data_IF_287756084437
#
_entry.id   IF_287756084437
#
_cell.length_a   1.000
_cell.length_b   1.000
_cell.length_c   1.000
_cell.angle_alpha   90.00
_cell.angle_beta   90.00
_cell.angle_gamma   90.00
#
_symmetry.space_group_name_H-M   'P 1'
#
loop_
_entity.id
_entity.type
_entity.pdbx_description
1 polymer ?
#
# COMPACT_ATOMS: atom_id res chain seq x y z
N UNK A 1 -47.96 -3.08 -3.41
CA UNK A 1 -47.96 -4.36 -2.88
C UNK A 1 -45.93 -4.50 -3.11
N UNK A 2 -45.78 -5.46 -2.14
CA UNK A 2 -44.10 -5.31 -2.36
C UNK A 2 -44.26 -6.54 -4.16
N UNK A 3 -43.08 -6.09 -4.53
CA UNK A 3 -42.22 -6.38 -6.33
C UNK A 3 -41.68 -7.67 -5.74
N UNK A 4 -41.73 -8.76 -6.85
CA UNK A 4 -40.64 -9.55 -6.88
C UNK A 4 -39.04 -8.98 -6.48
N UNK A 5 -38.91 -8.09 -6.84
CA UNK A 5 -37.31 -6.95 -6.75
C UNK A 5 -37.05 -6.73 -5.38
N UNK A 6 -38.29 -6.26 -4.75
CA UNK A 6 -38.09 -5.92 -3.37
C UNK A 6 -38.47 -7.01 -2.46
N UNK A 7 -38.38 -8.44 -3.01
CA UNK A 7 -38.43 -9.60 -2.30
C UNK A 7 -37.19 -10.07 -2.55
N UNK A 8 -36.36 -9.91 -3.47
CA UNK A 8 -35.01 -10.22 -3.72
C UNK A 8 -33.76 -9.58 -3.27
N UNK A 9 -34.47 -8.07 -3.26
CA UNK A 9 -33.37 -7.09 -2.67
C UNK A 9 -33.85 -7.16 -0.63
N UNK A 10 -34.53 -7.56 -0.52
CA UNK A 10 -34.65 -8.29 0.88
C UNK A 10 -34.14 -9.36 1.38
N UNK A 11 -34.14 -10.69 0.25
CA UNK A 11 -33.36 -11.87 0.52
C UNK A 11 -31.74 -11.50 0.46
N UNK A 12 -31.51 -10.88 -0.14
CA UNK A 12 -30.22 -10.70 -0.39
C UNK A 12 -29.52 -10.05 0.79
N UNK A 13 -29.71 -9.46 1.58
CA UNK A 13 -29.72 -8.56 2.92
C UNK A 13 -29.15 -10.32 3.60
N UNK A 14 -30.58 -11.33 3.77
CA UNK A 14 -29.92 -12.35 4.52
C UNK A 14 -28.81 -12.79 3.98
N UNK A 15 -28.21 -12.74 2.85
CA UNK A 15 -26.85 -13.72 2.21
C UNK A 15 -26.15 -13.78 3.43
N UNK A 16 -24.96 -13.02 4.08
CA UNK A 16 -24.09 -12.90 5.30
C UNK A 16 -24.63 -13.94 6.27
N UNK A 17 -25.93 -13.48 6.98
CA UNK A 17 -26.16 -13.74 8.29
C UNK A 17 -26.55 -15.37 7.66
N UNK A 18 -27.00 -16.18 6.43
CA UNK A 18 -26.81 -17.31 6.17
C UNK A 18 -26.07 -18.12 6.36
N UNK A 19 -24.82 -17.82 5.68
CA UNK A 19 -23.12 -18.27 5.29
C UNK A 19 -23.35 -17.91 6.98
N UNK A 20 -23.31 -17.27 7.89
CA UNK A 20 -23.13 -17.73 9.17
C UNK A 20 -23.37 -18.42 10.19
N UNK A 21 -24.99 -18.75 9.90
CA UNK A 21 -25.64 -20.19 10.32
C UNK A 21 -25.49 -21.00 10.19
N UNK A 22 -24.74 -21.72 8.83
CA UNK A 22 -24.29 -22.94 8.21
C UNK A 22 -22.79 -23.14 8.75
N UNK A 23 -21.77 -21.97 8.99
CA UNK A 23 -20.79 -22.59 10.04
C UNK A 23 -21.30 -22.17 11.18
N UNK A 24 -22.09 -22.02 11.86
CA UNK A 24 -22.47 -22.09 13.35
C UNK A 24 -23.58 -23.56 13.74
N UNK A 25 -23.90 -24.20 12.48
CA UNK A 25 -24.36 -25.33 12.23
C UNK A 25 -26.28 -24.79 12.60
N UNK A 26 -26.78 -23.48 12.91
CA UNK A 26 -27.82 -23.21 13.40
C UNK A 26 -28.86 -23.01 12.12
N UNK A 27 -30.00 -23.23 12.57
CA UNK A 27 -31.26 -23.61 11.61
C UNK A 27 -31.99 -22.06 10.65
N UNK A 28 -31.41 -21.45 9.23
CA UNK A 28 -31.93 -20.43 9.37
C UNK A 28 -32.99 -20.12 9.04
N UNK A 29 -33.55 -21.20 7.92
CA UNK A 29 -35.02 -21.20 7.11
C UNK A 29 -36.20 -22.32 7.52
N UNK A 30 -37.01 -22.01 7.94
CA UNK A 30 -37.72 -20.94 6.98
C UNK A 30 -37.42 -19.59 8.05
N UNK A 31 -37.90 -18.91 6.47
CA UNK A 31 -37.72 -17.25 6.50
C UNK A 31 -39.14 -16.63 5.64
N UNK A 32 -39.42 -15.82 6.62
CA UNK A 32 -40.68 -14.76 6.20
C UNK A 32 -40.76 -13.47 6.09
N UNK A 33 -41.11 -13.01 5.15
CA UNK A 33 -41.11 -11.32 5.10
C UNK A 33 -42.99 -11.53 5.27
N UNK A 34 -43.34 -10.50 6.34
CA UNK A 34 -44.37 -9.69 6.60
C UNK A 34 -44.97 -8.67 6.36
N UNK A 35 -43.94 -8.40 5.96
CA UNK A 35 -44.26 -6.18 5.44
C UNK A 35 -44.44 -6.10 3.61
N UNK A 36 -45.58 -7.04 3.24
CA UNK A 36 -45.72 -7.02 1.77
C UNK A 36 -46.40 -6.22 1.53
N UNK A 37 -47.24 -4.84 2.31
CA UNK A 37 -48.01 -3.78 1.50
C UNK A 37 -49.35 -4.58 1.96
N UNK A 38 -49.96 -4.42 3.28
CA UNK A 38 -51.07 -4.35 3.23
C UNK A 38 -52.30 -3.96 2.13
N UNK A 39 -53.07 -4.51 1.49
CA UNK A 39 -53.92 -4.39 0.55
C UNK A 39 -55.21 -3.58 1.54
N UNK A 40 -55.46 -2.37 1.23
CA UNK A 40 -56.43 -1.37 1.30
C UNK A 40 -57.56 -1.35 1.35
N UNK A 41 -59.52 -1.04 1.83
CA UNK A 41 -60.54 -0.82 0.50
C UNK A 41 -60.25 0.32 -0.36
N UNK A 42 -59.63 0.80 -0.42
CA UNK A 42 -59.47 1.59 -1.65
C UNK A 42 -58.94 1.87 -2.93
N UNK A 43 -57.87 0.53 -2.74
CA UNK A 43 -57.38 -0.22 -3.72
C UNK A 43 -58.24 -0.89 -4.47
N UNK A 44 -58.92 -1.69 -4.03
CA UNK A 44 -59.69 -2.87 -4.96
C UNK A 44 -60.80 -2.03 -5.15
N UNK A 45 -61.00 -0.85 -4.95
CA UNK A 45 -63.02 0.31 -5.36
C UNK A 45 -61.88 0.84 -6.94
N UNK A 46 -60.91 1.78 -6.74
CA UNK A 46 -59.99 2.58 -7.43
C UNK A 46 -58.97 2.47 -8.49
N UNK A 47 -58.39 1.12 -8.01
CA UNK A 47 -56.99 0.69 -8.69
C UNK A 47 -57.15 -0.87 -8.77
N UNK A 48 -58.15 -1.25 -9.41
CA UNK A 48 -58.52 -3.01 -9.55
C UNK A 48 -57.40 -3.33 -10.02
N UNK A 49 -57.42 -3.28 -11.35
CA UNK A 49 -56.46 -3.44 -12.50
C UNK A 49 -55.14 -3.55 -12.46
N UNK A 50 -54.30 -2.06 -11.54
CA UNK A 50 -52.96 -2.31 -11.08
C UNK A 50 -52.85 -3.71 -9.82
N UNK A 51 -53.48 -3.67 -9.38
CA UNK A 51 -53.55 -4.83 -7.85
C UNK A 51 -53.82 -6.02 -8.54
N UNK A 52 -54.57 -6.35 -9.69
CA UNK A 52 -54.33 -7.61 -10.03
C UNK A 52 -53.73 -8.07 -10.94
N UNK A 53 -52.47 -6.89 -11.49
CA UNK A 53 -51.16 -7.02 -12.20
C UNK A 53 -50.02 -7.44 -11.04
N UNK A 54 -50.16 -6.39 -10.06
CA UNK A 54 -49.13 -6.52 -8.83
C UNK A 54 -49.06 -8.03 -8.41
N UNK A 55 -50.30 -8.55 -8.22
CA UNK A 55 -50.78 -10.10 -7.78
C UNK A 55 -50.05 -11.36 -8.56
N UNK A 56 -50.82 -10.46 -9.83
CA UNK A 56 -50.02 -11.65 -10.91
C UNK A 56 -48.36 -11.90 -10.82
N UNK A 57 -47.83 -10.61 -11.17
CA UNK A 57 -46.72 -10.25 -11.08
C UNK A 57 -46.16 -11.03 -9.88
N UNK A 58 -46.46 -11.14 -8.64
CA UNK A 58 -45.99 -11.58 -7.91
C UNK A 58 -45.91 -13.40 -7.63
N UNK A 59 -47.26 -14.27 -8.12
CA UNK A 59 -47.28 -15.34 -8.63
C UNK A 59 -46.66 -15.59 -9.29
N UNK A 60 -46.15 -15.36 -10.63
CA UNK A 60 -45.46 -15.54 -11.91
C UNK A 60 -44.17 -16.25 -11.65
N UNK A 61 -43.48 -15.55 -10.38
CA UNK A 61 -42.44 -16.37 -10.12
C UNK A 61 -42.47 -16.64 -8.79
N UNK A 62 -43.54 -17.08 -7.88
CA UNK A 62 -43.75 -18.31 -6.95
C UNK A 62 -43.43 -19.45 -6.97
N UNK A 63 -43.06 -19.86 -6.30
CA UNK A 63 -42.78 -21.86 -5.68
C UNK A 63 -44.35 -22.16 -5.53
N UNK A 64 -45.51 -21.56 -5.71
CA UNK A 64 -46.98 -21.78 -6.25
C UNK A 64 -47.13 -21.70 -7.67
N UNK A 65 -46.74 -21.40 -8.65
CA UNK A 65 -46.46 -21.39 -9.83
C UNK A 65 -45.49 -22.46 -10.49
N UNK A 66 -44.27 -21.30 -10.31
CA UNK A 66 -43.15 -22.37 -10.77
C UNK A 66 -42.42 -23.81 -10.36
N UNK A 67 -43.25 -23.61 -8.83
CA UNK A 67 -42.40 -25.24 -7.79
C UNK A 67 -40.99 -24.91 -7.13
N UNK A 68 -40.43 -23.77 -7.80
CA UNK A 68 -39.15 -23.68 -6.46
C UNK A 68 -39.16 -21.57 -6.65
N UNK A 69 -38.55 -21.47 -5.24
CA UNK A 69 -38.29 -20.04 -4.85
C UNK A 69 -39.44 -19.77 -4.04
N UNK A 70 -39.67 -18.56 -3.87
CA UNK A 70 -40.76 -18.20 -2.58
C UNK A 70 -42.18 -18.66 -2.57
N UNK A 71 -42.40 -19.05 -1.65
CA UNK A 71 -43.96 -19.26 -1.52
C UNK A 71 -44.93 -17.92 -0.91
N UNK A 72 -46.25 -17.42 -1.86
CA UNK A 72 -46.53 -16.99 -1.64
C UNK A 72 -47.92 -17.49 -0.50
N UNK A 73 -47.95 -17.06 0.64
CA UNK A 73 -49.02 -17.63 1.77
C UNK A 73 -50.07 -16.28 1.54
N UNK A 74 -51.29 -16.94 1.13
CA UNK A 74 -52.77 -15.99 1.48
C UNK A 74 -53.14 -15.79 2.38
N UNK A 75 -53.90 -15.32 2.79
CA UNK A 75 -55.03 -15.18 3.95
C UNK A 75 -56.28 -14.45 3.13
N UNK A 76 -57.49 -14.81 4.11
CA UNK A 76 -58.84 -14.52 3.68
C UNK A 76 -58.92 -13.17 4.60
N UNK A 77 -59.12 -12.17 3.50
CA UNK A 77 -59.84 -10.78 4.35
C UNK A 77 -61.05 -10.52 3.54
N UNK A 78 -62.24 -10.15 4.63
CA UNK A 78 -63.06 -9.22 4.79
C UNK A 78 -63.35 -8.01 4.49
N UNK A 79 -63.98 -7.73 3.24
CA UNK A 79 -64.20 -5.76 2.99
C UNK A 79 -65.40 -5.80 2.88
N UNK A 80 -65.94 -4.89 3.39
CA UNK A 80 -67.29 -4.01 3.54
C UNK A 80 -67.78 -4.45 2.35
N UNK A 81 -67.37 -4.05 0.98
CA UNK A 81 -68.16 -3.57 0.00
C UNK A 81 -67.68 -4.88 -1.15
N UNK A 82 -66.29 -5.19 -0.93
CA UNK A 82 -66.20 -6.72 -1.96
C UNK A 82 -66.26 -7.74 -1.37
N UNK A 83 -66.54 -8.21 -0.51
CA UNK A 83 -66.78 -9.67 0.42
C UNK A 83 -65.64 -10.26 1.18
N UNK A 84 -65.28 -11.46 1.16
CA UNK A 84 -64.20 -11.99 1.70
C UNK A 84 -63.44 -12.23 -0.07
N UNK A 85 -61.78 -12.01 0.45
CA UNK A 85 -60.79 -11.96 -0.68
C UNK A 85 -59.62 -12.41 -0.06
N UNK A 86 -59.02 -13.63 -1.12
CA UNK A 86 -58.01 -14.65 -0.90
C UNK A 86 -56.92 -13.56 -1.25
N UNK A 87 -56.12 -12.52 -0.64
CA UNK A 87 -55.28 -11.66 -0.83
C UNK A 87 -53.45 -12.36 -0.37
N UNK A 88 -52.69 -11.92 -0.77
CA UNK A 88 -50.93 -12.09 -0.38
C UNK A 88 -51.30 -11.54 1.13
N UNK A 89 -50.53 -12.14 2.11
CA UNK A 89 -50.37 -12.16 3.27
C UNK A 89 -49.11 -11.84 3.53
N UNK A 90 -47.90 -12.78 3.86
CA UNK A 90 -46.63 -13.21 3.78
C UNK A 90 -45.77 -13.53 2.29
N UNK A 91 -44.61 -13.58 2.37
CA UNK A 91 -43.74 -14.71 1.79
C UNK A 91 -43.11 -15.48 2.83
N UNK A 92 -42.61 -16.45 1.72
CA UNK A 92 -41.86 -17.72 3.05
C UNK A 92 -41.04 -18.22 1.91
N UNK A 93 -39.65 -18.38 2.03
CA UNK A 93 -38.79 -18.84 1.64
C UNK A 93 -38.58 -20.30 2.89
N UNK A 94 -39.01 -21.49 1.77
CA UNK A 94 -39.02 -23.04 3.05
C UNK A 94 -37.78 -23.26 3.36
N UNK A 95 -37.19 -23.71 2.02
CA UNK A 95 -35.62 -24.08 1.87
C UNK A 95 -34.31 -23.42 1.47
N UNK A 96 -33.68 -24.11 1.65
CA UNK A 96 -32.26 -23.28 1.23
C UNK A 96 -32.38 -23.31 -0.60
N UNK A 97 -32.80 -24.70 -0.96
CA UNK A 97 -32.99 -24.54 -2.47
C UNK A 97 -33.66 -23.69 -3.11
N UNK A 98 -34.95 -23.69 -2.46
CA UNK A 98 -35.79 -22.08 -2.71
C UNK A 98 -35.11 -20.56 -2.97
N UNK A 99 -34.65 -20.53 -1.67
CA UNK A 99 -33.34 -19.33 -1.83
C UNK A 99 -32.23 -19.03 -2.76
N UNK A 100 -31.72 -20.33 -2.60
CA UNK A 100 -30.76 -20.03 -3.46
C UNK A 100 -30.80 -19.98 -4.70
N UNK A 101 -32.13 -20.38 -5.33
CA UNK A 101 -32.14 -20.71 -6.58
C UNK A 101 -32.93 -18.99 -6.70
N UNK A 102 -33.56 -18.71 -6.09
CA UNK A 102 -34.17 -17.31 -6.49
C UNK A 102 -33.21 -15.91 -6.70
N UNK A 103 -32.23 -16.46 -5.38
CA UNK A 103 -31.19 -15.36 -5.37
C UNK A 103 -30.01 -15.49 -6.67
N UNK A 104 -30.26 -16.45 -7.35
CA UNK A 104 -29.17 -16.90 -7.99
C UNK A 104 -27.83 -17.38 -7.28
N UNK A 105 -27.59 -16.98 -6.32
CA UNK A 105 -26.57 -17.64 -5.07
C UNK A 105 -26.07 -19.44 -4.97
N UNK A 106 -26.55 -19.65 -6.24
CA UNK A 106 -25.92 -21.41 -5.52
C UNK A 106 -24.50 -22.01 -5.55
N UNK A 107 -24.09 -21.14 -7.11
CA UNK A 107 -22.14 -20.98 -7.35
C UNK A 107 -21.25 -20.85 -5.97
N UNK A 108 -21.73 -20.05 -5.95
CA UNK A 108 -21.14 -18.98 -3.72
C UNK A 108 -21.56 -20.37 -3.32
N UNK A 109 -22.23 -20.49 -2.87
CA UNK A 109 -22.82 -21.22 -1.35
C UNK A 109 -21.97 -22.53 -1.68
N UNK A 110 -21.71 -23.20 -2.92
CA UNK A 110 -21.05 -24.75 -3.10
C UNK A 110 -19.90 -24.08 -3.00
N UNK A 111 -19.09 -22.94 -3.20
CA UNK A 111 -17.86 -22.62 -3.43
C UNK A 111 -17.60 -22.39 -1.75
N UNK A 112 -18.58 -21.97 -1.19
CA UNK A 112 -18.51 -21.60 0.58
C UNK A 112 -18.39 -22.81 1.26
N UNK A 113 -19.06 -23.67 1.26
CA UNK A 113 -19.25 -25.23 1.54
C UNK A 113 -17.70 -25.70 1.68
N UNK A 114 -17.27 -26.20 -0.30
CA UNK A 114 -16.03 -26.79 0.07
C UNK A 114 -14.79 -26.19 0.44
N UNK A 115 -15.11 -24.76 0.75
CA UNK A 115 -13.44 -23.99 1.37
C UNK A 115 -13.84 -24.25 3.02
N UNK A 116 -14.82 -23.87 3.43
CA UNK A 116 -15.51 -24.30 4.59
C UNK A 116 -14.92 -25.56 5.05
N UNK A 117 -14.99 -26.62 4.42
CA UNK A 117 -14.56 -27.86 4.76
C UNK A 117 -13.10 -27.94 4.92
N UNK A 118 -12.74 -27.81 3.66
CA UNK A 118 -10.96 -27.44 3.53
C UNK A 118 -10.28 -26.59 4.80
N UNK A 119 -10.83 -25.33 4.79
CA UNK A 119 -10.25 -24.62 5.93
C UNK A 119 -9.91 -25.50 7.54
N UNK A 120 -11.12 -26.01 7.71
CA UNK A 120 -11.66 -26.43 8.91
C UNK A 120 -10.77 -27.66 8.79
N UNK A 121 -10.57 -28.51 8.44
CA UNK A 121 -10.27 -29.89 8.38
C UNK A 121 -8.79 -29.86 8.40
N UNK A 122 -8.03 -28.03 7.81
CA UNK A 122 -6.50 -28.09 7.69
C UNK A 122 -6.50 -27.36 8.43
N UNK A 123 -7.01 -26.52 9.13
CA UNK A 123 -6.41 -25.54 10.54
C UNK A 123 -7.79 -25.21 11.39
N UNK A 124 -8.44 -26.12 12.05
CA UNK A 124 -9.73 -26.10 12.76
C UNK A 124 -9.75 -24.88 13.68
N UNK A 125 -9.24 -24.44 14.45
CA UNK A 125 -8.47 -22.73 14.81
C UNK A 125 -8.98 -21.59 14.50
N UNK A 126 -9.42 -21.68 12.51
CA UNK A 126 -9.94 -20.23 11.71
C UNK A 126 -11.37 -20.76 12.33
N UNK A 127 -12.08 -21.61 13.03
CA UNK A 127 -13.72 -21.11 13.21
C UNK A 127 -14.05 -20.11 13.53
N UNK A 128 -13.41 -19.57 14.07
CA UNK A 128 -13.96 -17.79 14.69
C UNK A 128 -14.27 -16.55 13.67
N UNK A 129 -12.81 -17.12 12.73
CA UNK A 129 -12.28 -16.07 11.89
C UNK A 129 -12.92 -16.26 10.95
N UNK A 130 -13.46 -17.60 10.20
CA UNK A 130 -14.64 -17.79 9.18
C UNK A 130 -15.88 -17.74 9.09
N UNK A 131 -16.55 -17.57 10.43
CA UNK A 131 -17.50 -17.06 11.31
C UNK A 131 -17.52 -15.29 10.77
N UNK A 132 -16.63 -14.99 11.12
CA UNK A 132 -16.98 -13.34 10.70
C UNK A 132 -16.47 -12.67 9.27
N UNK A 133 -16.12 -13.65 8.71
CA UNK A 133 -15.81 -13.52 7.25
C UNK A 133 -16.13 -14.51 6.21
N UNK A 134 -17.17 -14.80 6.40
CA UNK A 134 -17.57 -15.97 5.49
C UNK A 134 -18.24 -15.72 3.61
N UNK A 135 -18.00 -14.27 3.85
CA UNK A 135 -18.10 -13.70 2.21
C UNK A 135 -16.67 -14.18 1.83
N UNK A 136 -15.57 -14.19 2.27
CA UNK A 136 -14.60 -14.77 1.52
C UNK A 136 -14.40 -16.00 1.18
N UNK A 137 -15.12 -16.74 1.71
CA UNK A 137 -15.33 -18.26 1.07
C UNK A 137 -16.22 -18.39 -0.18
N UNK A 138 -16.69 -17.45 -0.59
CA UNK A 138 -17.64 -17.27 -1.78
C UNK A 138 -16.79 -17.08 -2.98
N UNK A 139 -15.48 -16.47 -2.45
CA UNK A 139 -14.92 -16.32 -3.54
C UNK A 139 -14.15 -17.16 -5.01
N UNK A 140 -14.77 -17.25 -5.80
CA UNK A 140 -14.02 -17.62 -6.81
C UNK A 140 -12.43 -17.57 -7.21
N UNK A 141 -11.67 -18.79 -7.65
CA UNK A 141 -10.35 -18.90 -7.88
C UNK A 141 -9.19 -19.09 -6.59
N UNK A 142 -10.02 -18.34 -5.48
CA UNK A 142 -9.19 -18.60 -4.48
C UNK A 142 -8.39 -19.48 -4.24
N UNK A 143 -7.13 -20.04 -4.13
CA UNK A 143 -6.25 -21.27 -3.51
C UNK A 143 -6.21 -21.16 -2.45
N UNK A 144 -7.52 -21.82 -1.55
CA UNK A 144 -7.29 -22.27 -0.22
C UNK A 144 -5.77 -23.53 0.54
N UNK A 145 -5.69 -24.35 -0.47
CA UNK A 145 -4.83 -24.93 -0.52
C UNK A 145 -3.48 -24.79 0.15
N UNK A 146 -3.10 -23.41 -1.03
CA UNK A 146 -1.99 -22.85 -1.14
C UNK A 146 -1.79 -21.98 0.21
N UNK A 147 -2.98 -20.90 0.57
CA UNK A 147 -3.02 -19.77 1.59
C UNK A 147 -2.91 -20.92 2.96
N UNK A 148 -3.31 -21.92 3.29
CA UNK A 148 -3.72 -22.57 4.43
C UNK A 148 -1.69 -23.26 4.67
N UNK A 149 -1.67 -23.79 3.66
CA UNK A 149 0.37 -24.10 3.04
C UNK A 149 0.98 -22.75 3.90
N UNK A 150 0.89 -22.22 3.38
CA UNK A 150 1.58 -20.49 4.21
C UNK A 150 1.18 -20.23 5.77
N UNK A 151 -0.32 -19.94 5.96
CA UNK A 151 -0.70 -20.43 7.27
C UNK A 151 0.26 -21.28 8.32
N UNK A 152 0.16 -22.71 8.26
CA UNK A 152 0.63 -23.49 8.52
C UNK A 152 2.31 -23.42 9.07
N UNK A 153 2.98 -22.96 8.05
CA UNK A 153 4.50 -22.63 8.09
C UNK A 153 4.85 -21.40 9.03
N UNK A 154 3.72 -20.22 8.78
CA UNK A 154 4.42 -19.81 10.13
C UNK A 154 3.30 -19.72 11.73
N UNK A 155 2.61 -20.85 11.42
CA UNK A 155 2.19 -21.37 12.87
C UNK A 155 3.43 -21.78 13.55
N UNK A 156 3.59 -22.82 12.78
CA UNK A 156 5.05 -23.62 12.98
C UNK A 156 6.39 -22.74 13.48
N UNK A 157 6.43 -22.13 12.47
CA UNK A 157 7.74 -20.76 12.69
C UNK A 157 7.44 -19.56 12.22
N UNK A 158 7.12 -18.56 13.28
CA UNK A 158 6.04 -17.63 13.61
C UNK A 158 7.72 -16.37 12.75
N UNK A 159 8.64 -16.45 13.27
CA UNK A 159 9.46 -15.92 12.95
C UNK A 159 10.87 -16.24 12.12
N UNK A 160 10.84 -16.65 10.90
CA UNK A 160 11.33 -16.99 10.15
C UNK A 160 13.05 -16.91 9.95
N UNK A 161 12.78 -15.37 9.81
CA UNK A 161 13.99 -14.34 9.42
C UNK A 161 14.86 -14.78 8.09
N UNK A 162 13.63 -15.39 6.93
CA UNK A 162 14.11 -15.85 5.88
C UNK A 162 13.64 -14.61 4.39
N UNK A 163 14.14 -14.71 3.37
CA UNK A 163 13.27 -14.22 2.22
C UNK A 163 11.78 -14.99 2.10
N UNK A 164 11.12 -14.34 1.28
CA UNK A 164 9.83 -15.11 1.41
C UNK A 164 10.52 -16.41 0.24
N UNK A 165 11.43 -16.45 -0.58
CA UNK A 165 11.11 -17.41 -1.58
C UNK A 165 11.64 -18.77 -0.58
N UNK A 166 13.07 -18.10 0.40
CA UNK A 166 13.81 -19.36 1.23
C UNK A 166 12.42 -20.48 1.99
N UNK A 167 11.26 -19.88 1.90
CA UNK A 167 10.28 -20.86 2.94
C UNK A 167 9.68 -21.53 2.20
N UNK A 168 10.11 -23.06 2.81
CA UNK A 168 9.71 -24.22 2.28
C UNK A 168 8.21 -24.53 2.26
N UNK A 169 8.00 -23.56 1.50
CA UNK A 169 6.14 -23.89 1.08
C UNK A 169 6.27 -24.26 -0.19
N UNK A 170 5.11 -25.27 -0.74
CA UNK A 170 4.94 -25.61 -1.77
C UNK A 170 4.04 -24.40 -2.84
N UNK A 171 4.56 -22.95 -2.92
CA UNK A 171 4.12 -21.63 -3.57
C UNK A 171 4.82 -20.81 -3.63
N UNK A 172 5.16 -20.20 -4.68
CA UNK A 172 5.92 -18.62 -5.24
C UNK A 172 5.80 -17.79 -4.34
N UNK A 173 6.46 -16.82 -4.48
CA UNK A 173 6.85 -15.08 -4.30
C UNK A 173 5.70 -14.68 -4.44
N UNK A 174 5.46 -14.54 -5.59
CA UNK A 174 4.27 -14.30 -6.00
C UNK A 174 2.70 -14.24 -5.57
N UNK A 175 2.74 -15.78 -5.17
CA UNK A 175 1.31 -15.79 -5.06
C UNK A 175 1.40 -15.18 -3.19
N UNK A 176 2.16 -15.07 -2.66
CA UNK A 176 2.42 -14.95 -1.01
C UNK A 176 2.14 -13.01 -1.44
N UNK A 177 2.28 -12.50 -2.24
CA UNK A 177 2.17 -10.89 -2.72
C UNK A 177 0.93 -10.77 -3.43
N UNK A 178 0.30 -11.78 -4.17
CA UNK A 178 -1.41 -11.87 -4.88
C UNK A 178 -2.21 -12.03 -3.68
N UNK A 179 -1.64 -12.71 -2.56
CA UNK A 179 -2.68 -13.12 -1.63
C UNK A 179 -2.29 -12.19 0.00
N UNK A 180 -1.31 -11.28 -0.15
CA UNK A 180 -1.15 -10.40 0.59
C UNK A 180 -2.33 -9.95 1.95
N UNK A 181 -3.28 -9.34 1.21
CA UNK A 181 -4.35 -9.10 2.47
C UNK A 181 -4.81 -10.29 3.05
N UNK A 182 -5.15 -11.25 2.57
CA UNK A 182 -5.69 -12.66 2.74
C UNK A 182 -5.04 -13.38 3.95
N UNK A 183 -3.91 -13.29 3.31
CA UNK A 183 -2.78 -14.25 4.27
C UNK A 183 -2.77 -13.28 5.80
N UNK A 184 -2.65 -11.94 5.64
CA UNK A 184 -2.31 -10.77 6.56
C UNK A 184 -3.46 -11.30 7.68
N UNK A 185 -4.98 -11.04 7.21
CA UNK A 185 -5.94 -11.17 8.36
C UNK A 185 -6.36 -12.70 8.79
N UNK A 186 -5.82 -13.98 8.01
CA UNK A 186 -5.58 -15.06 8.86
C UNK A 186 -4.16 -15.18 9.53
N UNK A 187 -3.22 -14.75 9.43
CA UNK A 187 -2.09 -14.70 10.04
C UNK A 187 -2.55 -13.83 11.36
N UNK A 188 -2.87 -12.39 11.52
CA UNK A 188 -2.99 -11.89 12.39
C UNK A 188 -3.99 -12.69 13.65
N UNK A 189 -5.21 -13.02 13.19
CA UNK A 189 -5.51 -13.85 13.78
C UNK A 189 -5.44 -15.14 14.37
N UNK A 190 -4.27 -15.98 13.60
CA UNK A 190 -4.01 -17.52 14.08
C UNK A 190 -2.57 -17.08 14.65
N UNK A 191 -1.60 -16.12 14.92
CA UNK A 191 -0.60 -15.50 15.53
C UNK A 191 -0.26 -14.41 16.01
N UNK A 192 -1.16 -13.49 16.57
CA UNK A 192 -1.48 -12.49 16.78
C UNK A 192 -0.21 -11.90 17.61
N UNK A 193 0.65 -12.63 18.10
CA UNK A 193 1.68 -12.54 19.69
C UNK A 193 3.05 -12.41 18.55
N UNK A 194 2.62 -13.03 17.09
CA UNK A 194 4.47 -12.78 16.72
C UNK A 194 4.28 -11.69 15.57
N UNK A 195 3.07 -10.48 15.67
CA UNK A 195 3.37 -9.64 14.42
C UNK A 195 4.21 -8.69 15.00
N UNK A 196 5.05 -8.35 14.03
CA UNK A 196 6.29 -7.47 14.10
C UNK A 196 6.02 -6.37 14.20
N UNK A 197 5.19 -5.60 12.80
CA UNK A 197 4.47 -4.58 13.13
C UNK A 197 2.92 -4.28 12.50
N UNK A 198 1.92 -4.36 13.11
CA UNK A 198 0.64 -4.44 13.06
C UNK A 198 0.19 -3.33 11.91
N UNK A 199 1.06 -2.15 12.06
CA UNK A 199 0.74 -1.41 10.52
C UNK A 199 1.38 -1.73 9.24
N UNK A 200 2.38 -2.07 9.06
CA UNK A 200 2.92 -2.75 8.48
C UNK A 200 2.34 -3.39 7.02
N UNK A 201 2.29 -2.98 6.35
CA UNK A 201 1.72 -2.97 4.98
C UNK A 201 2.68 -3.72 4.31
N UNK A 202 3.54 -4.10 4.01
CA UNK A 202 4.38 -5.29 3.25
C UNK A 202 4.52 -6.38 3.74
N UNK A 203 4.13 -7.66 3.47
CA UNK A 203 4.19 -9.09 4.02
C UNK A 203 5.43 -9.54 4.51
N UNK A 204 6.49 -8.92 4.49
CA UNK A 204 8.08 -9.09 5.14
C UNK A 204 8.37 -7.95 6.17
N UNK A 205 8.04 -6.95 6.21
CA UNK A 205 7.61 -6.17 7.57
C UNK A 205 6.68 -6.56 8.76
N UNK A 206 5.70 -7.43 8.49
CA UNK A 206 4.91 -7.84 9.56
C UNK A 206 5.05 -9.18 10.14
N UNK A 207 6.13 -9.98 9.30
CA UNK A 207 5.89 -11.36 9.51
C UNK A 207 7.12 -11.50 9.75
N UNK A 208 8.14 -10.93 10.24
CA UNK A 208 9.73 -11.51 10.75
C UNK A 208 10.21 -11.72 9.79
N UNK A 209 10.25 -11.57 8.11
CA UNK A 209 10.65 -11.80 6.46
C UNK A 209 11.97 -10.93 6.56
N UNK A 210 12.94 -11.22 6.05
CA UNK A 210 13.94 -10.89 5.44
C UNK A 210 13.42 -9.80 3.63
N UNK A 211 13.91 -8.91 4.11
CA UNK A 211 13.65 -7.78 2.54
C UNK A 211 15.07 -7.80 1.68
N UNK A 212 14.81 -7.39 0.69
CA UNK A 212 16.06 -6.73 -0.06
C UNK A 212 15.91 -5.63 0.36
N UNK A 213 17.41 -5.52 0.73
CA UNK A 213 18.01 -3.99 1.79
C UNK A 213 17.76 -2.90 0.79
N UNK A 214 17.66 -1.32 0.58
CA UNK A 214 18.30 -0.63 -0.18
C UNK A 214 20.20 -0.67 -0.09
N UNK A 215 20.53 -0.62 -1.58
CA UNK A 215 21.92 -0.62 -1.83
C UNK A 215 22.60 1.19 -1.39
N UNK A 216 23.76 0.69 -0.82
CA UNK A 216 24.16 2.48 -1.23
C UNK A 216 25.40 2.22 -1.81
N UNK A 217 25.51 3.22 -3.04
CA UNK A 217 26.81 2.84 -3.69
C UNK A 217 27.64 4.41 -3.70
N UNK A 218 29.13 3.51 -3.67
CA UNK A 218 29.74 4.22 -3.00
C UNK A 218 30.94 4.40 -4.27
N UNK A 219 32.00 5.23 -4.56
CA UNK A 219 33.11 5.29 -5.54
C UNK A 219 34.30 6.19 -5.08
N UNK A 220 35.23 5.18 -4.56
CA UNK A 220 36.68 6.06 -4.59
C UNK A 220 36.95 6.75 -5.82
N UNK A 221 37.00 8.19 -4.92
CA UNK A 221 37.82 9.34 -6.18
C UNK A 221 39.18 9.32 -5.92
N UNK A 222 39.99 9.19 -4.83
CA UNK A 222 41.43 8.49 -4.77
C UNK A 222 42.19 7.63 -6.12
N UNK A 223 42.85 8.42 -6.93
CA UNK A 223 43.71 7.32 -7.68
C UNK A 223 43.99 6.27 -7.45
N UNK A 224 44.92 7.05 -5.95
CA UNK A 224 45.58 6.20 -5.24
C UNK A 224 45.64 5.41 -4.09
N UNK A 225 44.39 5.55 -3.81
CA UNK A 225 43.18 4.24 -2.80
C UNK A 225 42.22 3.90 -3.45
N UNK A 226 42.64 2.91 -3.23
CA UNK A 226 41.64 1.64 -3.84
C UNK A 226 41.06 0.94 -2.26
N UNK A 227 39.49 0.07 -2.59
CA UNK A 227 39.18 -0.44 -1.59
C UNK A 227 38.88 -1.87 -2.24
N UNK A 228 39.54 -2.84 -1.47
CA UNK A 228 39.66 -4.36 -1.68
C UNK A 228 39.78 -4.43 -3.38
N UNK A 229 41.04 -4.76 -3.53
CA UNK A 229 41.90 -5.30 -4.34
C UNK A 229 41.53 -4.14 -5.83
N UNK A 230 41.71 -3.07 -5.93
CA UNK A 230 40.92 -2.18 -7.08
C UNK A 230 39.66 -2.08 -7.63
N UNK A 231 39.18 -2.40 -6.51
CA UNK A 231 37.13 -1.91 -6.87
C UNK A 231 37.18 -0.79 -6.47
N UNK A 232 36.50 0.36 -7.66
CA UNK A 232 36.60 2.13 -7.57
C UNK A 232 35.17 2.38 -7.20
N UNK A 233 34.38 1.57 -8.26
CA UNK A 233 32.97 1.65 -8.04
C UNK A 233 31.87 0.21 -7.61
N UNK A 234 31.21 0.34 -6.59
CA UNK A 234 30.55 -0.51 -5.93
C UNK A 234 29.36 -0.30 -4.77
N UNK A 235 28.26 -1.10 -4.78
CA UNK A 235 27.29 -1.16 -3.82
C UNK A 235 27.18 -1.86 -2.67
N UNK A 236 26.76 -1.56 -1.64
CA UNK A 236 26.81 -2.88 -0.61
C UNK A 236 25.26 -2.33 0.58
N UNK A 237 24.46 -3.06 1.36
CA UNK A 237 23.91 -3.30 1.46
C UNK A 237 23.70 -2.20 2.81
N UNK A 238 22.55 -1.67 3.53
CA UNK A 238 22.13 -0.50 3.98
C UNK A 238 22.85 -0.66 5.45
N UNK A 239 22.40 -2.09 5.59
CA UNK A 239 23.28 -2.40 7.08
C UNK A 239 24.62 -2.67 7.30
N UNK A 240 25.32 -2.70 6.03
CA UNK A 240 26.49 -3.09 6.10
C UNK A 240 27.43 -1.89 5.88
N UNK A 241 26.52 -0.76 5.03
CA UNK A 241 26.88 0.61 5.11
C UNK A 241 27.09 1.75 6.73
N UNK A 242 26.43 1.26 7.21
CA UNK A 242 25.90 1.49 8.81
C UNK A 242 26.99 1.30 9.74
N UNK A 243 27.78 -0.19 9.32
CA UNK A 243 28.72 -0.60 10.03
C UNK A 243 29.86 -0.48 9.31
N UNK A 244 30.51 0.00 8.15
CA UNK A 244 31.46 0.16 7.19
C UNK A 244 32.51 0.95 7.98
N UNK A 245 33.79 1.20 7.37
CA UNK A 245 35.03 1.94 8.52
C UNK A 245 35.68 2.24 7.14
N UNK A 246 35.34 3.33 6.86
CA UNK A 246 36.79 4.07 5.14
C UNK A 246 37.51 4.85 5.81
N UNK A 247 38.85 4.67 5.10
CA UNK A 247 40.15 5.49 5.39
C UNK A 247 40.17 6.56 5.05
N UNK A 248 38.71 6.78 4.27
CA UNK A 248 39.24 8.25 3.71
C UNK A 248 38.61 9.83 4.77
N UNK A 249 38.96 10.60 4.50
CA UNK A 249 38.97 12.06 4.95
C UNK A 249 37.54 12.35 4.56
N UNK A 250 37.36 12.43 3.43
CA UNK A 250 36.89 13.62 2.73
C UNK A 250 35.56 12.58 2.11
N UNK A 251 34.00 12.88 2.09
CA UNK A 251 33.13 12.30 1.84
C UNK A 251 32.15 13.27 0.79
N UNK A 252 32.04 12.96 -0.70
CA UNK A 252 30.95 13.69 -1.23
C UNK A 252 29.73 13.19 -1.50
N UNK A 253 28.23 13.31 -0.99
CA UNK A 253 27.14 13.10 -1.25
C UNK A 253 26.97 14.04 -2.39
N UNK A 254 26.28 13.31 -3.68
CA UNK A 254 25.47 14.08 -4.85
C UNK A 254 23.95 12.93 -4.32
N UNK A 255 22.88 14.06 -5.08
CA UNK A 255 21.98 13.95 -5.06
C UNK A 255 21.08 12.91 -6.63
N UNK A 256 22.51 13.51 -7.51
CA UNK A 256 22.11 13.41 -9.40
C UNK A 256 23.06 11.97 -9.09
N UNK A 257 22.61 10.97 -10.14
CA UNK A 257 23.66 9.60 -10.61
C UNK A 257 24.63 9.82 -11.66
N UNK A 258 24.49 11.32 -12.24
CA UNK A 258 25.45 11.27 -13.35
C UNK A 258 26.78 12.18 -12.84
N UNK A 259 25.97 13.12 -12.22
CA UNK A 259 27.27 13.86 -11.28
C UNK A 259 27.50 13.43 -10.60
N UNK A 260 27.17 11.88 -9.72
CA UNK A 260 28.39 11.19 -9.10
C UNK A 260 29.25 10.52 -9.84
N UNK A 261 28.90 9.94 -11.05
CA UNK A 261 29.78 9.41 -11.33
C UNK A 261 30.68 10.51 -12.70
N UNK A 262 30.63 12.04 -12.82
CA UNK A 262 31.64 12.28 -13.39
C UNK A 262 32.13 13.14 -12.44
N UNK A 263 32.05 12.92 -10.96
CA UNK A 263 32.65 13.93 -10.15
C UNK A 263 34.94 13.54 -10.43
N UNK A 264 35.11 14.20 -10.01
CA UNK A 264 36.79 14.43 -10.24
C UNK A 264 37.05 13.61 -9.73
N UNK A 265 39.02 13.28 -9.85
CA UNK A 265 39.69 12.54 -8.85
C UNK A 265 39.89 13.73 -7.71
N UNK A 266 39.56 13.13 -6.86
CA UNK A 266 39.69 13.57 -4.77
C UNK A 266 41.02 12.68 -4.37
N UNK A 267 41.97 13.49 -3.46
CA UNK A 267 42.49 12.68 -2.35
C UNK A 267 41.78 12.54 -1.13
N UNK A 268 42.05 11.30 -0.97
CA UNK A 268 41.33 10.83 0.70
C UNK A 268 40.00 10.91 0.55
N UNK A 269 39.29 10.71 -0.44
CA UNK A 269 37.83 11.02 -1.36
C UNK A 269 37.13 9.79 -1.54
N UNK A 270 35.54 9.22 -0.99
CA UNK A 270 34.30 8.96 -1.47
C UNK A 270 33.38 9.34 -1.93
N UNK A 271 33.12 9.28 -2.92
CA UNK A 271 31.56 9.58 -3.32
C UNK A 271 30.41 8.62 -2.96
N UNK A 272 29.42 9.19 -2.40
CA UNK A 272 27.90 8.35 -1.80
C UNK A 272 26.92 8.80 -2.79
N UNK A 273 26.21 7.85 -3.56
CA UNK A 273 24.77 7.98 -4.02
C UNK A 273 23.92 7.16 -3.47
N UNK A 274 22.93 7.38 -2.24
CA UNK A 274 21.86 6.92 -1.53
C UNK A 274 20.41 6.39 -2.55
N UNK A 275 20.73 6.62 -3.86
CA UNK A 275 19.84 6.57 -4.99
C UNK A 275 18.67 7.78 -5.23
N UNK A 276 19.09 8.92 -4.86
CA UNK A 276 18.79 10.37 -4.89
C UNK A 276 17.71 10.56 -4.26
N UNK A 277 17.40 12.32 -4.17
CA UNK A 277 16.29 12.81 -3.67
C UNK A 277 16.64 12.36 -1.88
N UNK A 278 15.25 12.46 -1.40
CA UNK A 278 15.34 11.88 0.47
C UNK A 278 15.59 10.84 0.42
N UNK A 279 16.33 9.94 -0.09
CA UNK A 279 16.80 8.56 0.17
C UNK A 279 18.42 9.03 1.09
N UNK A 280 18.46 10.20 1.01
CA UNK A 280 19.81 10.45 2.24
C UNK A 280 19.54 10.11 3.72
N UNK A 281 18.29 10.28 3.93
CA UNK A 281 16.97 9.79 5.30
C UNK A 281 18.13 8.03 5.41
N UNK A 282 19.30 7.51 4.22
CA UNK A 282 19.64 6.28 4.66
C UNK A 282 21.12 6.49 5.86
N UNK A 283 21.55 7.60 5.28
CA UNK A 283 22.49 8.19 5.66
C UNK A 283 22.34 8.31 7.22
N UNK A 284 21.47 8.56 7.81
CA UNK A 284 21.09 9.10 9.27
C UNK A 284 22.18 7.90 10.26
N UNK A 285 22.07 7.07 9.85
CA UNK A 285 22.35 5.79 11.12
C UNK A 285 23.86 5.99 11.35
N UNK A 286 24.57 6.09 9.88
CA UNK A 286 26.09 5.95 9.14
C UNK A 286 26.89 6.59 10.02
N UNK A 287 27.35 6.39 11.54
CA UNK A 287 28.04 6.96 13.04
C UNK A 287 29.45 7.55 11.93
N UNK A 288 29.93 6.49 11.06
CA UNK A 288 31.25 6.69 11.26
C UNK A 288 31.63 7.96 10.30
N UNK A 289 30.50 8.30 9.29
CA UNK A 289 30.82 9.76 8.42
C UNK A 289 30.51 10.85 9.92
N UNK A 290 30.63 10.89 11.13
CA UNK A 290 30.56 11.86 11.83
C UNK A 290 31.85 12.72 12.23
N UNK A 291 32.87 11.65 11.85
CA UNK A 291 34.51 12.29 12.14
C UNK A 291 34.94 12.69 10.72
N UNK A 292 34.01 13.04 9.33
CA UNK A 292 34.75 13.10 8.05
C UNK A 292 34.39 14.58 7.72
N UNK A 293 35.26 14.57 6.67
CA UNK A 293 34.71 15.80 5.74
C UNK A 293 33.74 15.74 5.21
N UNK A 294 32.70 16.04 5.47
CA UNK A 294 31.36 15.86 4.37
C UNK A 294 30.88 16.96 3.71
N UNK A 295 30.89 17.30 1.54
CA UNK A 295 30.44 17.53 1.11
C UNK A 295 29.11 17.59 0.39
N UNK A 296 28.16 17.87 0.24
CA UNK A 296 26.41 17.60 -0.56
C UNK A 296 27.05 19.06 -1.44
N UNK A 297 26.61 17.64 -2.69
CA UNK A 297 25.64 18.39 -3.60
C UNK A 297 24.38 18.29 -4.19
N UNK A 298 23.21 19.12 -4.12
CA UNK A 298 21.99 19.33 -4.68
C UNK A 298 21.99 19.99 -5.68
N UNK A 299 20.94 19.53 -6.20
CA UNK A 299 20.36 21.22 -7.07
C UNK A 299 19.83 22.45 -6.14
N UNK A 300 19.82 23.15 -6.77
CA UNK A 300 19.73 24.86 -6.45
C UNK A 300 18.19 25.14 -6.50
N UNK A 301 17.24 24.73 -5.87
CA UNK A 301 16.19 24.33 -5.73
C UNK A 301 15.38 24.34 -3.88
N UNK A 302 14.20 24.51 -3.64
CA UNK A 302 13.16 24.26 -2.62
C UNK A 302 13.70 22.94 -2.22
N UNK A 303 14.12 21.65 -2.54
CA UNK A 303 13.76 19.97 -2.56
C UNK A 303 15.89 19.67 -2.00
N UNK A 304 16.44 20.32 -3.08
CA UNK A 304 17.97 20.84 -2.61
C UNK A 304 18.24 21.17 -1.27
N UNK A 305 17.82 22.63 -0.94
CA UNK A 305 18.38 22.75 -0.03
C UNK A 305 17.46 22.24 1.57
N UNK A 306 16.25 21.13 1.25
CA UNK A 306 15.48 20.31 2.31
C UNK A 306 16.88 18.82 2.65
N UNK A 307 17.75 18.79 1.53
CA UNK A 307 18.12 17.28 1.59
C UNK A 307 19.18 18.03 2.33
N UNK A 308 19.89 19.15 2.02
CA UNK A 308 20.74 19.67 2.90
C UNK A 308 20.23 19.84 3.91
N UNK A 309 19.30 20.45 4.54
CA UNK A 309 18.70 20.80 5.76
C UNK A 309 18.97 19.18 6.32
N UNK A 310 18.23 18.45 6.25
CA UNK A 310 18.06 16.87 6.42
C UNK A 310 19.19 16.36 6.49
N UNK A 311 20.45 16.61 5.91
CA UNK A 311 21.61 15.98 5.92
C UNK A 311 22.35 16.48 7.64
N UNK A 312 22.11 17.78 7.60
CA UNK A 312 22.87 18.53 8.50
C UNK A 312 22.09 18.34 10.06
N UNK A 313 21.10 17.71 10.15
CA UNK A 313 20.20 17.57 10.76
C UNK A 313 21.05 15.95 11.42
N UNK A 314 21.57 15.85 10.89
CA UNK A 314 22.50 14.29 11.48
C UNK A 314 24.10 14.40 11.52
N UNK A 315 24.35 15.36 10.87
CA UNK A 315 26.03 15.36 10.73
C UNK A 315 25.47 17.01 10.49
N UNK A 316 26.04 17.66 11.92
CA UNK A 316 25.76 19.43 11.73
C UNK A 316 27.06 20.15 10.79
N UNK A 317 27.80 19.22 10.07
CA UNK A 317 29.42 20.08 9.98
C UNK A 317 29.40 20.06 8.42
N UNK A 318 28.53 19.70 7.71
CA UNK A 318 28.31 19.46 6.28
C UNK A 318 28.47 20.77 5.84
N UNK A 319 29.01 20.60 4.21
CA UNK A 319 29.46 21.87 3.99
C UNK A 319 28.67 21.67 2.12
N UNK A 320 27.90 22.69 1.93
CA UNK A 320 26.91 22.33 0.55
C UNK A 320 28.68 23.01 -0.26
N UNK A 321 28.34 22.27 -1.67
CA UNK A 321 29.41 22.95 -2.72
C UNK A 321 28.47 23.04 -4.30
N UNK A 322 28.69 23.80 -4.82
CA UNK A 322 27.93 24.70 -5.57
C UNK A 322 26.86 25.07 -6.00
N UNK A 323 26.47 24.85 -4.33
CA UNK A 323 24.93 25.53 -4.52
C UNK A 323 24.62 27.07 -3.64
N UNK A 324 25.80 27.94 -4.25
CA UNK A 324 25.31 29.35 -3.32
C UNK A 324 25.22 30.28 -4.53
N UNK A 325 24.86 30.91 -4.28
CA UNK A 325 24.23 32.04 -5.70
C UNK A 325 25.42 32.62 -6.38
N UNK A 326 26.70 32.59 -6.46
CA UNK A 326 27.26 32.92 -7.50
C UNK A 326 27.39 31.89 -8.52
N UNK A 327 27.44 30.42 -8.20
CA UNK A 327 27.37 29.49 -9.06
C UNK A 327 25.80 29.66 -9.51
N UNK A 328 24.41 30.22 -8.99
CA UNK A 328 23.14 30.19 -9.26
C UNK A 328 23.58 31.22 -10.25
N UNK A 329 23.99 32.59 -10.06
CA UNK A 329 23.85 33.18 -11.22
C UNK A 329 24.83 33.23 -12.19
N UNK A 330 25.60 32.11 -12.24
CA UNK A 330 26.84 32.35 -13.11
C UNK A 330 26.15 31.09 -14.52
N UNK A 331 25.24 30.06 -14.21
CA UNK A 331 24.14 29.28 -15.24
C UNK A 331 22.87 29.83 -15.32
N UNK A 332 22.49 31.30 -14.57
CA UNK A 332 21.10 31.69 -14.76
C UNK A 332 20.58 31.26 -16.18
N UNK A 333 21.44 30.92 -17.10
CA UNK A 333 20.57 31.34 -18.46
C UNK A 333 20.17 29.85 -18.77
N UNK A 334 20.58 28.47 -17.61
CA UNK A 334 19.59 27.43 -17.22
C UNK A 334 18.85 27.10 -16.45
N UNK A 335 18.52 28.06 -15.75
CA UNK A 335 17.34 28.20 -14.64
C UNK A 335 16.07 28.02 -15.42
N UNK A 336 15.10 27.18 -14.72
CA UNK A 336 13.82 26.58 -14.89
C UNK A 336 13.19 26.53 -13.99
N UNK A 337 11.64 26.64 -14.13
CA UNK A 337 10.70 26.40 -13.18
C UNK A 337 10.87 24.77 -12.78
N UNK A 338 11.10 24.92 -11.48
CA UNK A 338 10.73 23.74 -9.89
C UNK A 338 9.24 23.67 -9.21
N UNK A 339 9.29 22.66 -8.65
CA UNK A 339 8.47 22.16 -7.73
C UNK A 339 8.34 23.28 -6.76
N UNK A 340 7.65 23.67 -6.02
CA UNK A 340 7.36 24.83 -5.02
C UNK A 340 7.24 23.69 -3.65
N UNK A 341 7.66 24.18 -2.75
CA UNK A 341 7.10 22.74 -1.58
C UNK A 341 6.77 23.54 -0.15
N UNK A 342 6.09 23.03 0.36
CA UNK A 342 5.12 23.79 1.64
C UNK A 342 5.87 23.99 2.80
N UNK A 343 6.81 23.99 3.15
CA UNK A 343 8.19 23.71 4.10
C UNK A 343 8.67 25.48 4.42
N UNK A 344 8.28 25.88 5.67
CA UNK A 344 7.73 26.76 6.05
C UNK A 344 9.17 27.77 6.41
N UNK A 345 10.11 27.10 7.18
CA UNK A 345 11.64 27.51 7.42
C UNK A 345 12.61 26.18 8.00
N UNK A 346 13.74 26.88 7.02
CA UNK A 346 15.26 25.73 7.08
C UNK A 346 16.30 26.23 7.88
N UNK A 347 16.10 25.80 9.21
CA UNK A 347 16.56 26.46 10.12
C UNK A 347 18.75 26.17 10.69
N UNK A 348 19.16 25.15 9.48
CA UNK A 348 20.39 24.21 9.47
C UNK A 348 20.69 25.45 7.98
N UNK A 349 20.26 26.30 7.69
CA UNK A 349 20.98 26.91 6.33
C UNK A 349 21.69 28.02 7.23
N UNK A 350 22.89 28.12 6.06
CA UNK A 350 23.93 28.99 6.33
C UNK A 350 23.30 30.47 6.11
N UNK A 351 23.94 31.73 6.30
CA UNK A 351 23.53 33.07 6.11
C UNK A 351 22.95 33.14 4.70
N UNK A 352 24.19 32.87 3.62
CA UNK A 352 23.81 32.82 2.25
C UNK A 352 23.16 32.20 1.66
N UNK A 353 22.87 30.47 1.99
CA UNK A 353 22.24 29.54 1.36
C UNK A 353 20.64 30.24 2.09
N UNK A 354 20.58 30.77 2.87
CA UNK A 354 19.06 30.86 3.44
C UNK A 354 18.31 32.16 2.61
N UNK A 355 19.41 33.36 2.34
CA UNK A 355 19.27 33.98 1.26
C UNK A 355 19.07 33.93 -0.43
N UNK A 356 20.00 32.43 -0.68
CA UNK A 356 19.13 31.92 -1.72
C UNK A 356 18.05 31.25 -1.99
N UNK A 357 17.90 30.44 -0.76
CA UNK A 357 16.53 29.62 -0.38
C UNK A 357 15.61 30.89 -0.64
N UNK A 358 15.31 31.40 0.43
CA UNK A 358 14.20 32.73 0.40
C UNK A 358 14.09 33.51 -1.26
N UNK A 359 15.25 33.74 -1.89
CA UNK A 359 14.95 33.98 -3.38
C UNK A 359 14.55 33.25 -4.34
N UNK A 360 14.62 31.67 -4.19
CA UNK A 360 14.45 30.95 -5.51
C UNK A 360 12.88 30.59 -5.06
N UNK A 361 12.35 30.44 -3.17
CA UNK A 361 10.43 31.09 -2.87
C UNK A 361 9.84 32.06 -3.73
N UNK A 362 10.67 33.24 -3.74
CA UNK A 362 9.88 34.67 -3.79
C UNK A 362 9.42 34.22 -5.87
N UNK A 363 10.50 33.34 -6.40
CA UNK A 363 10.49 33.35 -7.73
C UNK A 363 9.11 32.61 -8.01
N UNK A 364 8.42 32.78 -8.93
CA UNK A 364 7.05 32.07 -9.34
C UNK A 364 7.67 31.06 -10.63
N UNK A 365 8.22 31.09 -11.16
CA UNK A 365 9.38 30.55 -12.23
C UNK A 365 10.59 30.63 -11.94
N UNK A 366 11.69 29.99 -12.75
CA UNK A 366 13.17 30.19 -12.85
C UNK A 366 14.11 30.31 -11.49
N UNK A 367 13.28 29.00 -10.65
CA UNK A 367 14.17 29.11 -9.20
C UNK A 367 14.52 27.52 -9.17
N UNK A 368 14.59 26.64 -10.28
CA UNK A 368 16.14 25.47 -10.09
C UNK A 368 16.95 25.46 -11.04
N UNK A 369 17.89 25.07 -10.48
CA UNK A 369 18.85 24.95 -11.47
C UNK A 369 19.42 23.65 -10.92
N UNK A 370 19.45 22.67 -11.93
CA UNK A 370 19.72 21.22 -11.87
C UNK A 370 20.94 20.86 -12.35
N UNK A 371 21.52 20.14 -11.36
CA UNK A 371 22.88 19.68 -10.80
C UNK A 371 23.82 19.75 -12.01
N UNK A 372 22.75 18.81 -13.48
CA UNK A 372 23.30 18.28 -14.55
C UNK A 372 23.66 19.55 -15.70
N UNK A 373 23.17 21.12 -15.12
CA UNK A 373 23.82 22.08 -16.03
C UNK A 373 24.88 22.95 -15.68
N UNK A 374 25.34 22.51 -14.28
CA UNK A 374 26.99 23.06 -14.21
C UNK A 374 27.85 22.23 -15.23
N UNK A 375 28.41 23.05 -16.02
CA UNK A 375 29.47 22.71 -16.56
C UNK A 375 30.55 22.00 -15.92
N UNK A 376 31.16 20.87 -16.64
CA UNK A 376 31.70 20.36 -16.05
C UNK A 376 33.90 20.62 -15.82
N UNK A 377 33.94 21.71 -16.40
CA UNK A 377 35.14 22.29 -16.33
C UNK A 377 34.72 23.07 -14.71
N UNK A 378 33.77 24.04 -14.80
CA UNK A 378 33.24 24.58 -13.32
C UNK A 378 33.28 23.58 -12.26
N UNK A 379 32.68 22.31 -12.28
CA UNK A 379 33.16 21.12 -11.03
C UNK A 379 34.69 20.90 -11.11
N UNK A 380 35.71 20.74 -11.97
CA UNK A 380 36.95 20.48 -11.57
C UNK A 380 37.87 21.73 -11.23
N UNK A 381 37.39 22.90 -11.60
CA UNK A 381 38.11 23.87 -10.98
C UNK A 381 37.61 23.79 -9.60
N UNK A 382 36.12 23.86 -9.04
CA UNK A 382 35.87 23.71 -7.40
C UNK A 382 36.49 23.14 -6.77
N UNK A 383 36.44 21.73 -7.54
CA UNK A 383 36.98 20.46 -6.66
C UNK A 383 38.56 20.58 -6.45
N UNK A 384 38.85 21.50 -7.17
CA UNK A 384 40.48 21.26 -7.34
C UNK A 384 41.09 22.51 -5.78
N UNK A 385 40.58 23.23 -5.79
CA UNK A 385 40.11 24.51 -4.59
C UNK A 385 40.36 23.78 -3.35
N UNK A 386 39.26 22.30 -3.24
CA UNK A 386 39.35 21.89 -2.07
C UNK A 386 40.78 20.84 -2.35
N UNK A 387 41.09 20.65 -2.85
CA UNK A 387 42.36 19.57 -3.39
C UNK A 387 43.79 20.37 -2.24
N UNK A 388 43.42 21.69 -2.73
CA UNK A 388 44.80 22.86 -2.23
C UNK A 388 44.91 23.64 -0.78
N UNK A 389 43.66 23.20 -0.21
CA UNK A 389 42.87 23.80 0.98
C UNK A 389 43.14 25.18 0.93
N UNK A 390 43.01 26.13 -0.60
CA UNK A 390 42.87 27.58 -0.70
C UNK A 390 41.68 28.05 -0.55
N UNK A 391 40.54 28.84 0.78
CA UNK A 391 39.46 29.17 0.31
C UNK A 391 39.76 30.11 -0.33
N UNK A 392 38.48 30.33 -1.29
CA UNK A 392 38.88 31.24 -2.52
C UNK A 392 39.39 32.58 -2.69
N UNK A 393 39.90 32.69 -3.81
CA UNK A 393 40.72 33.55 -4.13
C UNK A 393 41.02 34.14 -6.03
N UNK A 394 40.76 33.11 -6.63
CA UNK A 394 41.73 32.67 -7.77
C UNK A 394 40.48 32.43 -9.27
N UNK A 395 39.55 33.45 -8.64
CA UNK A 395 38.69 32.70 -10.50
C UNK A 395 37.98 34.41 -10.86
N UNK A 396 38.22 35.32 -10.61
CA UNK A 396 38.43 36.47 -11.61
C UNK A 396 38.99 36.37 -12.66
N UNK A 397 38.23 36.05 -13.96
CA UNK A 397 38.34 35.88 -15.14
C UNK A 397 37.04 35.19 -15.91
#
# INVERSE_FOLDING_TARGET
>A
MISPDDILQQALKWWKPFLQSYISNEPFFPKVIDRIGKVKPGDLTGRFGDLQNEITALYSQSKNETGIGYWVQAAEKNFRRTGVQQLPDSIVFETVNDYLHFTKKKKEWELLIKNYEVIISTLPQLQKWVLENPLLLTLPNTNWNGILSVCKYFISTPRPELYIRQLPIPVHTKFVEENNILLQSLLDFLIPEHIRDKNGKKFEDRYFLQKDEPLIRIRVLDENLTIFSNIKDFSIRLSDFEKAAFDHNNVVITENKMNFLTLPSIPSAIAIWSGGGFKVSYLKNARWLADKNIYYWGDIDEHGFQILHQLRSYYGHVKSIMMDRRTFDRFQDFVVAGEKNKASSLNLLNVEEAGLYELLKSRHNNNRLEQEKILQDYVEAVFSELKTGRTHEVLNK
#
